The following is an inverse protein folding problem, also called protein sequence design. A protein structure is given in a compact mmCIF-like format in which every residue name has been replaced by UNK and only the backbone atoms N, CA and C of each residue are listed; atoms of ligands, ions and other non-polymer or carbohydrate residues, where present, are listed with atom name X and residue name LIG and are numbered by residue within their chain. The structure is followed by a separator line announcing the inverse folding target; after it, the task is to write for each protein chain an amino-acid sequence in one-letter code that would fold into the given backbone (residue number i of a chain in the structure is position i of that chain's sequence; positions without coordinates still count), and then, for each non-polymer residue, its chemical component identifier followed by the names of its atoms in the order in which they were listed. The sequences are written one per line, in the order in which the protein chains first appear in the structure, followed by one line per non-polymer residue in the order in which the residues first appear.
data_IF_554628514491
#
_entry.id   IF_554628514491
#
_cell.length_a   1.000
_cell.length_b   1.000
_cell.length_c   1.000
_cell.angle_alpha   90.00
_cell.angle_beta   90.00
_cell.angle_gamma   90.00
#
_symmetry.space_group_name_H-M   'P 1'
#
loop_
_entity.id
_entity.type
_entity.pdbx_description
1 polymer ?
#
# COMPACT_ATOMS: atom_id res chain seq x y z
N UNK A 1 -8.78 0.47 -10.92
CA UNK A 1 -8.05 -0.49 -10.01
C UNK A 1 -6.71 -1.44 -11.13
N UNK A 2 -5.67 -1.83 -10.37
CA UNK A 2 -4.57 -3.08 -11.04
C UNK A 2 -4.62 -4.41 -10.30
N UNK A 3 -4.07 -5.41 -10.38
CA UNK A 3 -3.73 -6.55 -9.36
C UNK A 3 -2.32 -5.71 -8.24
N UNK A 4 -1.46 -5.23 -9.07
CA UNK A 4 -0.62 -4.42 -8.00
C UNK A 4 -1.11 -3.47 -7.05
N UNK A 5 -2.04 -2.84 -7.15
CA UNK A 5 -2.76 -2.51 -5.94
C UNK A 5 -3.46 -3.57 -4.83
N UNK A 6 -3.63 -4.46 -5.65
CA UNK A 6 -4.41 -5.74 -4.32
C UNK A 6 -3.43 -6.00 -3.66
N UNK A 7 -2.67 -6.63 -4.23
CA UNK A 7 -0.95 -6.97 -3.52
C UNK A 7 -0.16 -6.41 -2.71
N UNK A 8 -0.41 -4.83 -3.43
CA UNK A 8 0.13 -3.94 -1.78
C UNK A 8 -0.68 -3.57 -0.97
N UNK A 9 -2.13 -3.62 -0.91
CA UNK A 9 -3.16 -3.63 -0.20
C UNK A 9 -3.06 -5.01 0.72
N UNK A 10 -2.79 -6.06 0.22
CA UNK A 10 -2.67 -7.25 1.25
C UNK A 10 -1.50 -7.45 1.54
N UNK A 11 0.01 -6.69 1.12
CA UNK A 11 1.27 -6.98 2.10
C UNK A 11 0.89 -5.85 3.09
N UNK A 12 0.28 -4.68 3.07
CA UNK A 12 0.50 -3.95 3.81
C UNK A 12 -0.50 -4.67 5.22
N UNK A 13 -1.99 -4.99 4.97
CA UNK A 13 -2.85 -5.72 5.57
C UNK A 13 -2.51 -6.53 6.79
N UNK A 14 -1.48 -7.85 6.10
CA UNK A 14 -0.57 -8.80 6.23
C UNK A 14 0.49 -8.69 7.30
N UNK A 15 1.26 -7.57 6.45
CA UNK A 15 2.76 -6.86 8.22
C UNK A 15 2.21 -5.46 8.70
N UNK A 16 0.69 -5.00 9.04
CA UNK A 16 1.06 -4.09 9.58
C UNK A 16 1.47 -2.73 9.30
N UNK A 17 2.87 -2.76 8.22
CA UNK A 17 3.01 -1.45 8.06
C UNK A 17 3.74 -1.20 6.82
N UNK A 18 3.71 -0.04 5.86
CA UNK A 18 4.25 0.14 4.99
C UNK A 18 5.64 -0.41 4.90
N UNK A 19 6.50 -0.09 5.87
CA UNK A 19 7.42 -0.50 5.84
C UNK A 19 8.61 -2.09 5.79
N UNK A 20 7.13 -2.67 6.41
CA UNK A 20 7.16 -4.04 6.33
C UNK A 20 6.85 -5.18 5.08
N UNK A 21 5.87 -4.14 4.62
CA UNK A 21 5.20 -4.47 3.37
C UNK A 21 6.32 -4.57 1.63
N UNK A 22 6.77 -3.30 2.10
CA UNK A 22 8.26 -3.34 1.06
C UNK A 22 9.17 -4.00 1.04
N UNK A 23 9.57 -4.28 2.43
CA UNK A 23 10.58 -5.55 2.53
C UNK A 23 10.38 -6.80 2.29
N UNK A 24 8.54 -7.17 2.34
CA UNK A 24 8.17 -8.31 1.82
C UNK A 24 7.89 -8.12 0.52
N UNK A 25 7.14 -7.56 0.02
CA UNK A 25 7.41 -7.47 -1.92
C UNK A 25 8.48 -7.12 -2.52
N UNK A 26 10.07 -7.50 -1.88
CA UNK A 26 11.66 -6.72 -1.96
C UNK A 26 11.28 -5.64 -3.21
N UNK A 27 10.86 -4.49 -2.37
CA UNK A 27 10.71 -2.95 -3.20
C UNK A 27 10.72 -1.76 -2.33
N UNK A 28 11.46 -0.78 -2.99
CA UNK A 28 11.10 0.59 -2.38
C UNK A 28 9.80 0.54 -1.63
N UNK A 29 9.90 1.15 -0.09
CA UNK A 29 8.49 2.33 0.38
C UNK A 29 8.24 3.38 -0.37
N UNK A 30 9.26 4.03 -1.24
CA UNK A 30 7.75 5.15 -2.10
C UNK A 30 7.08 4.33 -3.12
N UNK A 31 7.84 3.16 -3.76
CA UNK A 31 6.86 2.60 -4.65
C UNK A 31 5.23 2.29 -4.14
N UNK A 32 5.65 1.63 -2.96
CA UNK A 32 4.06 1.18 -2.03
C UNK A 32 3.49 2.17 -1.71
N UNK A 33 4.06 3.76 -1.53
CA UNK A 33 3.55 4.47 -0.52
C UNK A 33 2.43 5.49 -2.29
N UNK A 34 3.35 5.40 -3.48
CA UNK A 34 2.91 5.48 -4.35
C UNK A 34 1.64 4.78 -5.09
N UNK A 35 1.80 3.37 -5.37
CA UNK A 35 0.73 2.54 -5.51
C UNK A 35 -0.63 2.40 -4.74
N UNK A 36 -0.13 2.37 -3.24
CA UNK A 36 -1.76 2.67 -2.36
C UNK A 36 -2.00 4.14 -2.79
N UNK A 37 -1.60 5.07 -2.95
CA UNK A 37 -1.84 6.34 -3.12
C UNK A 37 -2.90 6.55 -4.19
N UNK A 38 -1.95 5.84 -5.37
CA UNK A 38 -3.24 5.70 -6.36
C UNK A 38 -4.08 5.05 -6.25
N UNK A 39 -4.58 3.85 -5.77
CA UNK A 39 -4.98 3.45 -4.95
C UNK A 39 -6.47 3.97 -4.89
N UNK A 40 -6.05 4.74 -3.90
CA UNK A 40 -6.89 5.78 -2.81
C UNK A 40 -7.19 6.55 -3.56
N UNK A 41 -6.81 7.44 -4.52
CA UNK A 41 -7.27 8.23 -5.60
C UNK A 41 -8.33 7.54 -6.70
N UNK A 42 -8.20 6.13 -7.14
CA UNK A 42 -9.61 5.76 -7.51
C UNK A 42 -10.56 5.19 -6.91
N UNK A 43 -10.29 4.95 -5.63
CA UNK A 43 -11.44 4.98 -4.74
C UNK A 43 -12.51 5.73 -4.63
N UNK A 44 -11.61 7.26 -4.29
CA UNK A 44 -12.10 8.12 -3.63
C UNK A 44 -12.07 8.07 -2.14
N UNK A 45 -11.59 7.39 -0.99
CA UNK A 45 -11.35 7.72 0.03
C UNK A 45 -10.05 6.55 0.45
N UNK A 46 -9.32 7.11 1.92
CA UNK A 46 -8.31 6.58 1.92
C UNK A 46 -8.40 5.15 2.74
N UNK A 47 -7.34 3.73 2.46
CA UNK A 47 -7.63 2.15 2.56
C UNK A 47 -7.11 2.55 4.02
N UNK A 48 -6.27 3.32 4.68
CA UNK A 48 -5.77 3.03 5.95
C UNK A 48 -5.62 4.53 6.55
N UNK A 49 -5.87 4.19 8.11
CA UNK A 49 -5.79 5.30 9.03
C UNK A 49 -4.41 5.62 9.37
N UNK A 50 -3.68 6.80 8.92
CA UNK A 50 -1.99 7.29 9.19
C UNK A 50 -2.60 7.53 10.34
N UNK A 51 -1.94 7.23 11.37
CA UNK A 51 -1.82 7.24 12.98
C UNK A 51 -0.35 8.22 13.22
N UNK A 52 -0.25 9.60 12.90
CA UNK A 52 0.61 10.31 13.10
C UNK A 52 1.25 10.20 14.24
#
# INVERSE_FOLDING_TARGET
MRLRHIEVFQAIVQTGSISAAARLLNVSQPNISRVLNHAEQQLGFALFERRI
#
